data_IF_277498214374
#
_entry.id   IF_277498214374
#
_cell.length_a   1.000
_cell.length_b   1.000
_cell.length_c   1.000
_cell.angle_alpha   90.00
_cell.angle_beta   90.00
_cell.angle_gamma   90.00
#
_symmetry.space_group_name_H-M   'P 1'
#
loop_
_entity.id
_entity.type
_entity.pdbx_description
1 polymer ?
#
# COMPACT_ATOMS: atom_id res chain seq x y z
N UNK A 1 24.14 -5.31 0.04
CA UNK A 1 23.51 -4.27 0.28
C UNK A 1 23.56 -2.79 -0.47
N UNK A 2 22.40 -2.45 -0.80
CA UNK A 2 21.89 -1.45 -2.07
C UNK A 2 21.99 -0.17 -1.62
N UNK A 3 22.98 1.15 -1.86
CA UNK A 3 22.90 2.55 -1.58
C UNK A 3 21.75 3.32 -1.98
N UNK A 4 21.20 3.69 -1.81
CA UNK A 4 20.02 4.46 -1.72
C UNK A 4 20.09 5.94 -2.01
N UNK A 5 21.25 6.53 -0.99
CA UNK A 5 21.55 7.72 -1.09
C UNK A 5 22.81 7.83 -0.30
N UNK A 6 23.54 8.86 -0.97
CA UNK A 6 25.38 9.16 -0.64
C UNK A 6 25.14 10.87 -0.16
N UNK A 7 25.21 11.43 0.46
CA UNK A 7 25.07 12.83 1.08
C UNK A 7 26.33 13.28 0.23
N UNK A 8 27.24 12.39 0.18
CA UNK A 8 28.40 12.77 -0.50
C UNK A 8 29.38 12.30 -1.65
N UNK A 9 28.30 11.34 -2.06
CA UNK A 9 28.37 10.46 -4.01
C UNK A 9 30.18 10.30 -3.96
N UNK A 10 30.67 9.44 -2.77
CA UNK A 10 32.00 9.44 -2.56
C UNK A 10 32.68 8.15 -2.41
N UNK A 11 31.85 7.54 -1.49
CA UNK A 11 31.49 6.03 -0.99
C UNK A 11 31.00 5.07 -1.69
N UNK A 12 32.21 3.97 -2.03
CA UNK A 12 30.95 2.76 -2.75
C UNK A 12 30.56 1.61 -1.61
N UNK A 13 31.88 1.70 -0.44
CA UNK A 13 32.17 0.49 0.26
C UNK A 13 31.41 1.12 1.64
N UNK A 14 30.60 0.48 2.65
CA UNK A 14 30.59 0.69 4.16
C UNK A 14 30.01 -0.43 4.45
N UNK A 15 30.35 -0.60 6.09
CA UNK A 15 29.96 -1.66 6.97
C UNK A 15 29.02 -0.80 7.98
N UNK A 16 27.89 -1.53 8.41
CA UNK A 16 27.12 -1.25 9.43
C UNK A 16 27.49 -1.72 10.58
N UNK A 17 27.92 -0.57 12.25
CA UNK A 17 28.15 -1.68 13.36
C UNK A 17 26.79 -1.16 14.49
N UNK A 18 27.25 -1.13 15.52
CA UNK A 18 25.68 -1.09 16.01
C UNK A 18 24.49 0.05 16.18
N UNK A 19 23.53 -0.25 16.39
CA UNK A 19 22.78 1.16 16.26
C UNK A 19 22.98 2.30 17.24
N UNK A 20 22.59 3.79 16.19
CA UNK A 20 22.57 4.80 17.12
C UNK A 20 21.99 5.28 18.12
N UNK A 21 20.42 4.63 18.18
CA UNK A 21 19.77 4.91 19.10
C UNK A 21 18.92 3.82 19.72
N UNK A 22 18.57 3.59 20.62
CA UNK A 22 17.30 3.17 20.78
C UNK A 22 16.38 2.54 20.21
N UNK A 23 15.36 1.50 20.20
CA UNK A 23 14.64 1.38 19.25
C UNK A 23 13.28 1.93 19.50
N UNK A 24 12.65 2.34 20.44
CA UNK A 24 11.93 2.85 21.15
C UNK A 24 12.24 4.93 19.99
N UNK A 25 13.65 5.02 20.65
CA UNK A 25 14.03 6.70 20.25
C UNK A 25 13.80 6.73 18.90
N UNK A 26 14.68 5.67 17.92
CA UNK A 26 14.63 5.40 16.68
C UNK A 26 13.51 5.54 15.88
N UNK A 27 12.38 4.75 16.91
CA UNK A 27 10.99 5.04 16.27
C UNK A 27 10.05 6.14 16.39
N UNK A 28 10.69 7.06 17.53
CA UNK A 28 9.88 8.49 17.52
C UNK A 28 10.89 9.32 16.38
N UNK A 29 12.13 9.05 16.32
CA UNK A 29 12.50 10.13 15.36
C UNK A 29 11.89 9.74 14.17
N UNK A 30 11.94 8.36 13.44
CA UNK A 30 11.14 8.22 11.89
C UNK A 30 9.69 9.07 12.35
N UNK A 31 9.13 8.74 13.23
CA UNK A 31 7.79 9.57 13.74
C UNK A 31 8.03 10.38 13.36
N UNK A 32 8.42 11.60 13.86
CA UNK A 32 8.77 12.71 13.98
C UNK A 32 8.98 13.39 12.31
N UNK A 33 10.07 12.72 11.81
CA UNK A 33 10.59 12.69 10.08
C UNK A 33 9.19 12.68 9.35
N UNK A 34 8.17 11.77 9.30
CA UNK A 34 7.32 11.29 8.81
C UNK A 34 6.52 12.39 8.86
N UNK A 35 6.25 12.99 9.68
CA UNK A 35 5.35 13.82 10.01
C UNK A 35 5.68 15.04 9.47
N UNK A 36 6.56 15.72 9.67
CA UNK A 36 7.53 16.80 9.18
C UNK A 36 7.48 16.62 7.99
N UNK A 37 7.82 15.52 7.01
CA UNK A 37 7.82 15.63 5.51
C UNK A 37 6.39 15.29 4.95
N UNK A 38 5.21 14.59 5.81
CA UNK A 38 3.99 14.90 4.75
C UNK A 38 3.55 16.53 5.29
N UNK A 39 4.07 17.39 6.25
CA UNK A 39 3.72 18.58 6.66
C UNK A 39 4.05 19.33 5.60
N UNK A 40 5.44 19.24 5.00
CA UNK A 40 5.84 19.88 3.41
C UNK A 40 5.44 19.26 1.99
N UNK A 41 5.15 18.53 2.26
CA UNK A 41 4.34 17.98 0.81
C UNK A 41 4.99 17.23 0.39
N UNK A 42 6.44 16.24 1.11
CA UNK A 42 7.24 15.35 0.19
C UNK A 42 6.62 14.10 0.00
N UNK A 43 5.85 13.73 -0.11
CA UNK A 43 4.45 12.38 0.21
C UNK A 43 5.71 10.98 -0.51
N UNK A 44 6.71 11.33 -1.47
CA UNK A 44 6.63 9.99 -2.01
C UNK A 44 7.89 9.85 -0.69
N UNK A 45 8.88 10.26 -0.47
CA UNK A 45 9.81 10.16 1.13
C UNK A 45 8.87 10.38 2.14
N UNK A 46 7.84 10.67 2.67
CA UNK A 46 6.98 10.21 3.53
C UNK A 46 6.53 8.55 3.70
N UNK A 47 5.99 8.49 2.44
CA UNK A 47 5.81 7.17 2.01
C UNK A 47 6.44 6.06 2.41
N UNK A 48 8.27 6.20 0.94
CA UNK A 48 9.14 5.55 1.71
C UNK A 48 9.20 5.24 3.32
N UNK A 49 9.30 6.31 3.57
CA UNK A 49 9.83 6.51 5.28
C UNK A 49 8.48 5.63 6.17
N UNK A 50 7.53 5.44 6.06
CA UNK A 50 6.76 4.40 6.45
C UNK A 50 6.43 3.12 6.33
N UNK A 51 6.57 2.68 4.97
CA UNK A 51 6.94 1.91 4.46
C UNK A 51 8.39 0.60 4.46
N UNK A 52 9.24 1.46 4.76
CA UNK A 52 10.26 0.43 4.64
C UNK A 52 10.89 0.43 6.28
N UNK A 53 11.08 -0.59 6.81
CA UNK A 53 11.23 -1.01 8.42
C UNK A 53 12.59 -0.22 8.59
N UNK A 54 12.91 1.23 8.58
CA UNK A 54 14.30 1.76 8.27
C UNK A 54 14.77 1.36 10.01
N UNK A 55 16.16 1.09 9.95
CA UNK A 55 16.83 0.85 11.64
C UNK A 55 18.01 2.38 11.11
N UNK A 56 18.89 2.80 12.27
CA UNK A 56 19.54 3.20 12.45
C UNK A 56 20.81 2.83 12.59
N UNK A 57 21.63 3.29 12.27
CA UNK A 57 22.67 2.19 12.87
C UNK A 57 24.35 3.33 12.81
N UNK A 58 25.14 3.07 13.47
CA UNK A 58 26.60 3.59 13.61
C UNK A 58 27.24 2.96 12.04
N UNK A 59 27.88 3.28 10.94
CA UNK A 59 28.58 3.09 10.20
C UNK A 59 30.34 3.70 10.03
N UNK A 60 30.74 2.79 9.30
CA UNK A 60 32.33 3.45 9.01
C UNK A 60 32.91 2.74 7.32
N UNK A 61 33.69 2.92 7.02
CA UNK A 61 34.58 2.55 5.67
C UNK A 61 35.81 2.73 5.76
N UNK A 62 36.41 1.99 4.72
CA UNK A 62 37.65 1.48 4.74
C UNK A 62 38.40 2.62 4.79
N UNK A 63 38.39 4.55 5.17
CA UNK A 63 39.00 5.04 5.75
C UNK A 63 38.80 5.36 7.24
N UNK A 64 37.86 4.75 7.87
CA UNK A 64 37.44 4.67 9.48
C UNK A 64 36.68 5.99 9.64
N UNK A 65 36.22 6.58 8.34
CA UNK A 65 34.87 7.46 8.96
C UNK A 65 34.20 7.09 9.56
N UNK A 66 33.40 7.74 10.34
CA UNK A 66 32.54 7.22 11.34
C UNK A 66 30.73 8.67 10.70
N UNK A 67 29.79 8.24 10.78
CA UNK A 67 28.86 8.04 10.33
C UNK A 67 27.46 7.53 10.96
N UNK A 68 26.30 7.99 10.33
CA UNK A 68 25.21 7.25 10.70
C UNK A 68 24.33 7.07 8.99
N UNK A 69 24.08 5.94 9.26
CA UNK A 69 23.14 4.85 8.06
C UNK A 69 21.97 4.49 8.42
N UNK A 70 20.95 4.82 8.00
CA UNK A 70 19.74 5.05 7.64
C UNK A 70 19.62 3.49 6.80
N UNK A 71 19.48 2.32 7.60
CA UNK A 71 19.21 1.31 6.90
C UNK A 71 17.60 0.43 7.16
N UNK A 72 17.02 -0.42 5.63
CA UNK A 72 16.19 -0.95 5.53
C UNK A 72 16.39 -2.47 5.10
N UNK A 73 16.02 -3.19 6.25
CA UNK A 73 15.72 -4.60 5.45
C UNK A 73 14.37 -5.05 4.55
N UNK A 74 14.25 -5.06 3.29
CA UNK A 74 13.40 -5.18 2.59
C UNK A 74 13.26 -6.33 1.89
N UNK A 75 12.09 -6.74 0.95
CA UNK A 75 11.68 -7.80 0.63
C UNK A 75 12.56 -8.41 -0.77
N UNK A 76 12.64 -9.07 -1.73
CA UNK A 76 13.14 -9.82 -2.66
C UNK A 76 12.70 -8.42 -4.10
N UNK A 77 11.21 -8.40 -4.26
CA UNK A 77 10.89 -7.21 -4.96
C UNK A 77 10.79 -5.84 -4.81
N UNK A 78 11.34 -5.93 -3.84
CA UNK A 78 11.42 -4.49 -3.05
C UNK A 78 12.87 -3.96 -3.68
N UNK A 79 13.74 -5.12 -3.29
CA UNK A 79 15.21 -4.94 -3.59
C UNK A 79 15.54 -4.79 -5.11
N UNK A 80 14.62 -5.31 -5.78
CA UNK A 80 15.04 -5.61 -7.23
C UNK A 80 14.39 -3.89 -7.70
N UNK A 81 13.84 -3.53 -7.53
CA UNK A 81 12.52 -2.08 -7.71
C UNK A 81 13.53 -0.43 -7.63
N UNK A 82 14.21 -1.11 -6.12
CA UNK A 82 15.38 -0.48 -6.26
C UNK A 82 16.66 0.08 -7.02
N UNK A 83 17.21 -1.40 -7.49
CA UNK A 83 18.31 -1.76 -7.92
C UNK A 83 17.80 -1.62 -9.53
N UNK A 84 16.88 -1.61 -10.16
CA UNK A 84 16.48 -1.50 -11.41
C UNK A 84 16.21 0.10 -11.55
N UNK A 85 15.45 0.64 -10.75
CA UNK A 85 15.71 2.02 -10.82
C UNK A 85 17.05 2.77 -11.08
N UNK A 86 18.00 2.02 -9.55
CA UNK A 86 19.41 3.25 -9.98
C UNK A 86 20.21 2.38 -11.64
N UNK A 87 20.38 1.35 -10.96
CA UNK A 87 21.08 0.48 -12.40
C UNK A 87 20.52 0.83 -13.74
N UNK A 88 19.15 0.67 -13.65
CA UNK A 88 18.83 0.85 -15.55
C UNK A 88 18.24 1.93 -15.95
N UNK A 89 18.79 3.47 -14.58
CA UNK A 89 18.48 4.82 -14.93
C UNK A 89 18.83 4.87 -16.27
N UNK A 90 18.08 5.72 -17.37
CA UNK A 90 18.71 5.72 -18.97
C UNK A 90 19.78 6.87 -18.88
N UNK A 91 19.26 8.31 -17.70
CA UNK A 91 20.39 9.21 -17.46
C UNK A 91 20.32 10.13 -16.01
N UNK A 92 21.23 11.00 -15.83
CA UNK A 92 21.60 11.00 -14.58
C UNK A 92 20.33 12.39 -14.43
N UNK A 93 19.27 12.82 -14.81
CA UNK A 93 18.20 12.81 -13.79
C UNK A 93 17.01 12.23 -13.24
N UNK A 94 16.83 11.58 -14.10
CA UNK A 94 16.33 10.10 -13.91
C UNK A 94 16.50 9.13 -12.67
N UNK A 95 18.11 9.42 -12.39
CA UNK A 95 18.54 8.70 -11.64
C UNK A 95 18.42 9.79 -10.06
N UNK A 96 18.81 11.07 -10.55
CA UNK A 96 17.95 11.93 -9.14
C UNK A 96 16.94 11.85 -8.71
N UNK A 97 15.94 11.76 -9.90
CA UNK A 97 14.55 12.00 -9.10
C UNK A 97 14.28 10.90 -8.06
N UNK A 98 14.87 9.77 -9.08
CA UNK A 98 14.26 8.35 -7.94
C UNK A 98 15.26 8.23 -6.54
N UNK A 99 16.46 9.21 -6.59
CA UNK A 99 17.24 9.17 -5.41
C UNK A 99 16.61 10.21 -4.22
N UNK A 100 15.83 11.09 -5.14
CA UNK A 100 15.20 12.86 -4.24
C UNK A 100 14.78 12.37 -3.35
N UNK A 101 13.62 11.03 -2.74
CA UNK A 101 13.29 11.18 -1.78
C UNK A 101 13.81 10.54 -0.63
N UNK A 102 15.04 9.39 -0.57
CA UNK A 102 15.72 9.15 0.20
C UNK A 102 16.87 10.27 0.72
N UNK A 103 17.29 11.31 0.15
CA UNK A 103 18.08 12.73 0.38
C UNK A 103 16.93 13.73 1.18
N UNK A 104 16.02 13.38 0.88
CA UNK A 104 14.48 14.46 1.87
C UNK A 104 14.72 13.99 3.21
N UNK A 105 14.74 12.16 3.16
CA UNK A 105 14.32 11.05 4.30
C UNK A 105 15.84 11.69 5.23
N UNK A 106 17.01 11.40 4.78
CA UNK A 106 18.11 11.91 5.33
C UNK A 106 18.64 13.43 6.13
N UNK A 107 17.72 13.75 5.18
CA UNK A 107 17.97 15.51 6.01
C UNK A 107 17.09 16.21 6.24
N UNK A 108 15.84 15.47 6.68
CA UNK A 108 14.91 15.64 7.75
C UNK A 108 15.24 15.33 8.90
N UNK A 109 15.84 13.62 9.38
CA UNK A 109 16.32 13.24 10.12
C UNK A 109 18.09 13.95 11.16
N UNK A 110 18.33 14.48 9.77
CA UNK A 110 19.81 15.51 10.26
C UNK A 110 19.40 16.78 10.91
N UNK A 111 17.88 17.15 10.39
CA UNK A 111 17.58 18.44 11.08
C UNK A 111 17.05 17.80 12.52
N UNK A 112 16.64 16.92 12.55
CA UNK A 112 16.13 16.08 14.32
C UNK A 112 17.23 15.66 14.91
N UNK A 113 18.46 16.05 14.64
CA UNK A 113 19.59 15.91 15.47
C UNK A 113 20.24 14.54 15.12
N UNK A 114 20.51 13.76 14.05
CA UNK A 114 21.15 12.68 13.64
C UNK A 114 22.07 12.53 12.24
N UNK A 115 22.60 13.46 12.28
CA UNK A 115 23.40 13.39 10.60
C UNK A 115 23.37 11.65 10.00
N UNK A 116 22.72 11.61 9.13
CA UNK A 116 22.61 10.62 8.14
C UNK A 116 23.35 10.76 7.00
N UNK A 117 24.49 10.20 6.54
CA UNK A 117 25.08 10.24 5.67
C UNK A 117 24.81 8.97 4.66
N UNK A 118 24.29 7.89 4.94
CA UNK A 118 23.91 6.88 3.97
C UNK A 118 22.42 6.35 3.69
N UNK A 119 21.65 6.13 2.90
CA UNK A 119 20.24 5.53 3.18
C UNK A 119 20.36 4.42 2.38
N UNK A 120 20.40 3.10 2.78
CA UNK A 120 20.96 1.93 2.64
C UNK A 120 19.42 0.72 2.48
N UNK A 121 19.48 -0.11 1.85
CA UNK A 121 18.67 -1.60 2.20
C UNK A 121 19.35 -2.86 1.62
N UNK A 122 19.21 -3.88 2.20
CA UNK A 122 19.54 -5.23 1.97
C UNK A 122 18.24 -6.08 1.97
N UNK A 123 18.14 -7.41 1.35
CA UNK A 123 17.66 -8.28 1.48
C UNK A 123 17.07 -8.95 2.68
N UNK A 124 15.60 -8.48 3.23
CA UNK A 124 15.59 -9.90 4.57
C UNK A 124 15.79 -10.96 4.24
N UNK A 125 16.86 -11.84 4.06
CA UNK A 125 16.84 -13.53 3.96
C UNK A 125 16.35 -13.93 5.20
N UNK A 126 15.47 -13.41 6.11
CA UNK A 126 14.73 -13.74 7.09
C UNK A 126 12.94 -14.02 6.43
N UNK A 127 12.91 -13.21 5.74
CA UNK A 127 11.19 -13.22 5.01
C UNK A 127 11.62 -14.61 3.77
N UNK A 128 10.02 -15.33 3.48
CA UNK A 128 10.45 -15.80 2.84
C UNK A 128 10.21 -15.23 1.34
N UNK A 129 10.41 -15.82 -0.17
CA UNK A 129 10.37 -14.82 -1.41
C UNK A 129 8.92 -14.78 -1.33
N UNK A 130 8.41 -13.37 -1.55
CA UNK A 130 6.78 -13.54 -1.66
C UNK A 130 6.33 -13.84 -2.83
N UNK A 131 5.61 -15.08 -3.52
CA UNK A 131 5.19 -15.79 -4.29
C UNK A 131 4.22 -15.43 -4.49
N UNK A 132 3.37 -14.03 -3.61
CA UNK A 132 2.06 -13.77 -3.94
C UNK A 132 2.37 -12.35 -4.97
N UNK A 133 1.66 -12.66 -6.00
CA UNK A 133 1.63 -11.77 -7.14
C UNK A 133 1.25 -10.27 -6.59
N UNK A 134 2.31 -9.43 -6.65
CA UNK A 134 1.52 -7.50 -6.31
C UNK A 134 0.26 -7.32 -6.88
N UNK A 135 -0.80 -8.10 -5.94
CA UNK A 135 -2.21 -7.22 -6.37
C UNK A 135 -1.83 -5.66 -6.64
N UNK A 136 -2.71 -5.60 -7.92
CA UNK A 136 -2.63 -3.59 -8.12
C UNK A 136 -3.86 -2.88 -7.38
N UNK A 137 -4.48 -3.83 -6.47
CA UNK A 137 -5.47 -3.27 -5.59
C UNK A 137 -4.75 -2.51 -4.53
N UNK A 138 -5.31 -1.65 -3.71
CA UNK A 138 -4.68 -0.54 -3.29
C UNK A 138 -4.45 -0.79 -1.79
N UNK A 139 -3.18 -0.40 -1.17
CA UNK A 139 -3.05 -0.51 0.17
C UNK A 139 -3.83 -0.49 1.02
N UNK A 140 -4.31 0.86 1.09
CA UNK A 140 -5.27 0.79 1.71
C UNK A 140 -6.47 0.22 2.81
N UNK A 141 -5.76 -0.45 3.90
CA UNK A 141 -6.75 -0.82 4.88
C UNK A 141 -6.88 -0.17 6.07
N UNK A 142 -8.33 -0.97 6.00
CA UNK A 142 -8.70 -0.59 7.71
C UNK A 142 -8.14 -1.45 8.34
N UNK A 143 -7.64 -0.83 9.60
CA UNK A 143 -6.18 -1.63 10.61
C UNK A 143 -6.43 -3.08 11.02
N UNK A 144 -7.78 -3.57 10.92
CA UNK A 144 -8.52 -4.78 11.32
C UNK A 144 -8.88 -5.58 10.38
N UNK A 145 -8.51 -5.75 9.34
CA UNK A 145 -8.98 -6.73 8.27
C UNK A 145 -7.97 -7.78 7.54
N UNK A 146 -8.13 -8.92 8.31
CA UNK A 146 -7.25 -9.99 7.59
C UNK A 146 -7.25 -10.04 6.26
N UNK A 147 -6.73 -9.90 5.07
CA UNK A 147 -6.40 -9.85 3.84
C UNK A 147 -6.29 -11.54 3.29
N UNK A 148 -7.13 -12.38 2.39
CA UNK A 148 -7.11 -13.96 1.94
C UNK A 148 -6.48 -13.35 0.37
N UNK A 149 -5.36 -14.12 0.26
CA UNK A 149 -4.91 -13.99 -1.26
C UNK A 149 -5.89 -14.80 -2.21
N UNK A 150 -6.55 -15.06 -3.85
CA UNK A 150 -6.62 -15.79 -4.28
C UNK A 150 -6.75 -15.37 -6.06
N UNK A 151 -6.30 -16.34 -6.11
CA UNK A 151 -5.68 -16.00 -8.03
C UNK A 151 -5.24 -14.68 -8.24
N UNK A 152 -4.35 -14.26 -7.35
CA UNK A 152 -3.66 -12.89 -7.17
C UNK A 152 -4.17 -11.81 -6.94
N UNK A 153 -5.07 -11.79 -6.76
CA UNK A 153 -6.41 -10.71 -5.79
C UNK A 153 -6.23 -11.02 -4.49
N UNK A 154 -6.81 -9.76 -3.49
CA UNK A 154 -7.31 -9.71 -2.09
C UNK A 154 -8.61 -9.40 -2.08
N UNK A 155 -8.91 -9.90 -0.69
CA UNK A 155 -10.03 -10.06 -0.42
C UNK A 155 -10.34 -9.80 0.69
N UNK A 156 -11.09 -9.38 1.45
CA UNK A 156 -11.82 -9.04 2.93
C UNK A 156 -12.04 -10.53 3.74
N UNK A 157 -12.86 -11.18 3.09
CA UNK A 157 -13.52 -12.72 3.38
C UNK A 157 -13.73 -13.83 2.39
N UNK A 158 -14.05 -14.65 2.77
CA UNK A 158 -14.09 -15.91 1.63
C UNK A 158 -15.05 -15.98 1.51
N UNK A 159 -16.17 -15.12 1.63
CA UNK A 159 -17.48 -14.85 1.10
C UNK A 159 -17.76 -14.44 -0.58
N UNK A 160 -16.50 -13.22 0.06
CA UNK A 160 -16.38 -12.50 -1.46
C UNK A 160 -15.93 -12.95 -2.67
N UNK A 161 -14.90 -13.64 -2.00
CA UNK A 161 -14.32 -15.31 -3.20
C UNK A 161 -15.30 -16.05 -3.77
N UNK A 162 -16.35 -16.52 -2.75
CA UNK A 162 -17.76 -17.11 -3.57
C UNK A 162 -18.36 -16.04 -4.62
N UNK A 163 -18.74 -15.14 -4.19
CA UNK A 163 -19.10 -14.13 -5.25
C UNK A 163 -18.46 -13.76 -6.33
N UNK A 164 -16.87 -13.43 -6.30
CA UNK A 164 -16.09 -13.30 -6.92
C UNK A 164 -16.25 -14.72 -8.39
N UNK A 165 -16.24 -15.88 -7.95
CA UNK A 165 -15.98 -17.08 -8.69
C UNK A 165 -17.60 -16.78 -9.19
N UNK A 166 -18.51 -17.00 -8.51
CA UNK A 166 -19.85 -16.50 -9.17
C UNK A 166 -19.98 -15.23 -10.10
N UNK A 167 -19.03 -14.17 -9.80
CA UNK A 167 -19.28 -13.26 -10.82
C UNK A 167 -18.45 -13.42 -12.37
N UNK A 168 -17.35 -14.25 -12.10
CA UNK A 168 -16.23 -14.56 -13.24
C UNK A 168 -17.21 -15.55 -13.53
N UNK A 169 -17.96 -16.87 -13.35
CA UNK A 169 -18.99 -17.53 -14.35
C UNK A 169 -19.57 -17.25 -15.11
N UNK A 170 -20.29 -15.64 -15.09
CA UNK A 170 -20.98 -14.94 -15.63
C UNK A 170 -20.42 -14.41 -16.63
N UNK A 171 -18.96 -14.15 -16.95
CA UNK A 171 -18.34 -13.63 -17.73
C UNK A 171 -18.14 -11.78 -17.48
N UNK A 172 -18.96 -11.76 -16.30
CA UNK A 172 -18.97 -9.88 -16.57
C UNK A 172 -17.24 -9.37 -16.01
N UNK A 173 -16.92 -8.06 -16.43
CA UNK A 173 -16.07 -7.84 -15.79
C UNK A 173 -16.26 -7.24 -14.36
N UNK A 174 -15.59 -7.25 -13.47
CA UNK A 174 -15.41 -7.10 -12.39
C UNK A 174 -13.99 -6.50 -11.63
N UNK A 175 -14.27 -5.37 -10.74
CA UNK A 175 -13.28 -4.99 -10.26
C UNK A 175 -13.53 -5.35 -8.66
N UNK A 176 -12.91 -6.52 -7.72
CA UNK A 176 -12.76 -6.79 -6.66
C UNK A 176 -12.01 -5.56 -5.42
N UNK A 177 -12.17 -4.94 -4.78
CA UNK A 177 -12.01 -4.26 -3.65
C UNK A 177 -11.48 -2.92 -4.34
N UNK A 178 -11.70 -1.93 -4.97
CA UNK A 178 -11.20 -1.15 -5.87
C UNK A 178 -11.50 0.41 -4.79
N UNK A 179 -10.78 0.93 -4.84
CA UNK A 179 -10.21 1.55 -3.47
C UNK A 179 -10.89 2.81 -4.73
N UNK A 180 -11.92 3.89 -4.61
CA UNK A 180 -12.61 4.61 -4.78
C UNK A 180 -12.04 6.07 -4.29
N UNK A 181 -11.71 7.20 -4.94
CA UNK A 181 -11.10 8.56 -4.49
C UNK A 181 -12.13 9.83 -5.09
N UNK A 182 -12.89 10.26 -4.27
CA UNK A 182 -13.10 11.51 -4.66
C UNK A 182 -12.98 12.86 -3.83
N UNK A 183 -12.77 13.63 -4.35
CA UNK A 183 -12.19 15.27 -4.28
C UNK A 183 -10.87 15.00 -3.34
N UNK A 184 -10.74 15.18 -1.57
CA UNK A 184 -9.80 15.49 -1.26
C UNK A 184 -9.10 13.92 -0.65
N UNK A 185 -7.56 13.83 -0.55
CA UNK A 185 -6.79 13.20 -0.29
C UNK A 185 -6.91 12.64 1.07
N UNK A 186 -7.33 11.20 1.62
CA UNK A 186 -7.25 10.68 2.37
C UNK A 186 -8.86 9.88 2.75
N UNK A 187 -9.83 10.59 1.80
CA UNK A 187 -11.27 9.72 1.90
C UNK A 187 -11.76 9.13 0.60
N UNK A 188 -10.75 7.55 1.27
CA UNK A 188 -11.05 6.87 0.62
C UNK A 188 -12.87 5.93 0.67
N UNK A 189 -13.23 5.64 -0.31
CA UNK A 189 -14.27 4.48 -0.61
C UNK A 189 -13.88 3.47 -1.15
N UNK A 190 -14.22 2.19 -0.81
CA UNK A 190 -14.04 0.42 -1.03
C UNK A 190 -15.27 0.15 -0.97
N UNK A 191 -15.79 -0.26 -1.74
CA UNK A 191 -16.93 -0.82 -2.22
C UNK A 191 -16.16 -2.91 -2.77
N UNK A 192 -17.01 -3.53 -2.07
CA UNK A 192 -16.94 -5.15 -2.23
C UNK A 192 -16.30 -5.17 -3.29
N UNK A 193 -17.36 -4.44 -4.70
CA UNK A 193 -16.96 -5.21 -6.17
C UNK A 193 -17.65 -4.10 -6.62
N UNK A 194 -16.68 -3.44 -7.89
CA UNK A 194 -17.87 -3.03 -8.81
C UNK A 194 -17.47 -4.00 -10.39
N UNK A 195 -18.74 -3.52 -10.49
CA UNK A 195 -18.95 -4.60 -11.78
C UNK A 195 -19.66 -3.69 -12.97
N UNK A 196 -19.33 -4.07 -14.35
CA UNK A 196 -19.38 -3.77 -15.79
C UNK A 196 -20.19 -5.05 -16.21
N UNK A 197 -22.04 -4.60 -16.41
CA UNK A 197 -22.61 -5.55 -17.46
C UNK A 197 -23.18 -4.45 -18.35
N UNK A 198 -23.59 -4.78 -19.22
CA UNK A 198 -24.58 -4.26 -20.40
C UNK A 198 -24.07 -3.06 -20.43
N UNK A 199 -22.95 -2.63 -20.86
CA UNK A 199 -22.31 -1.16 -20.66
C UNK A 199 -22.79 0.11 -19.59
N UNK A 200 -23.42 -0.79 -18.31
CA UNK A 200 -23.62 0.18 -17.31
C UNK A 200 -22.57 -0.93 -15.98
N UNK A 201 -22.19 0.26 -15.13
CA UNK A 201 -21.95 0.16 -13.82
C UNK A 201 -22.66 0.10 -12.91
N UNK A 202 -22.23 -1.30 -11.50
CA UNK A 202 -23.42 -1.05 -10.62
C UNK A 202 -22.12 -1.99 -9.44
N UNK A 203 -22.19 -1.44 -8.35
CA UNK A 203 -21.90 -1.78 -6.47
C UNK A 203 -22.68 -2.80 -5.79
N UNK A 204 -21.87 -3.98 -6.10
CA UNK A 204 -22.32 -5.19 -5.05
C UNK A 204 -21.29 -5.07 -3.35
N UNK A 205 -22.43 -4.86 -2.15
CA UNK A 205 -21.34 -4.84 -1.50
C UNK A 205 -22.17 -5.80 -0.23
N UNK A 206 -21.09 -6.64 0.62
CA UNK A 206 -21.55 -7.53 1.48
C UNK A 206 -21.49 -7.53 2.81
N UNK A 207 -22.64 -7.72 3.40
CA UNK A 207 -23.09 -7.12 5.00
C UNK A 207 -23.81 -8.11 5.95
N UNK A 208 -22.99 -7.77 7.36
CA UNK A 208 -23.20 -8.60 8.45
C UNK A 208 -22.48 -9.92 8.46
N UNK A 209 -21.02 -9.81 8.08
CA UNK A 209 -20.05 -11.11 9.03
C UNK A 209 -19.19 -10.43 9.97
N UNK A 210 -18.95 -11.20 11.16
CA UNK A 210 -17.69 -10.73 11.80
C UNK A 210 -16.45 -9.39 11.31
N UNK A 211 -16.87 -9.76 10.01
CA UNK A 211 -15.64 -8.99 9.19
C UNK A 211 -16.14 -7.26 8.58
N UNK A 212 -17.44 -7.39 8.49
CA UNK A 212 -18.06 -6.17 8.02
C UNK A 212 -19.06 -5.78 9.23
N UNK A 213 -18.53 -5.14 10.13
CA UNK A 213 -19.37 -5.08 11.23
C UNK A 213 -20.68 -3.83 10.72
N UNK A 214 -22.03 -3.91 11.55
CA UNK A 214 -23.01 -3.12 11.01
C UNK A 214 -22.55 -1.70 10.79
N UNK A 215 -22.78 -1.03 10.09
CA UNK A 215 -22.54 0.71 9.43
C UNK A 215 -23.87 0.87 10.24
N UNK A 216 -23.77 2.33 10.53
CA UNK A 216 -24.99 3.26 10.64
C UNK A 216 -25.90 3.21 9.56
N UNK A 217 -27.20 3.10 9.39
CA UNK A 217 -28.05 3.48 8.53
C UNK A 217 -27.76 4.41 7.72
N UNK A 218 -27.23 5.59 8.55
CA UNK A 218 -27.18 6.95 8.19
C UNK A 218 -25.38 7.12 7.05
N UNK A 219 -24.52 5.79 7.84
CA UNK A 219 -23.35 6.16 6.78
C UNK A 219 -23.54 5.37 5.73
N UNK A 220 -24.29 4.86 5.71
CA UNK A 220 -24.86 3.47 4.24
C UNK A 220 -25.62 4.51 3.34
N UNK A 221 -26.88 5.25 3.91
CA UNK A 221 -27.47 6.39 2.80
C UNK A 221 -26.13 6.69 2.54
N UNK A 222 -25.18 7.46 3.17
CA UNK A 222 -24.45 8.44 2.68
C UNK A 222 -23.62 7.76 1.36
N UNK A 223 -23.16 6.66 1.92
CA UNK A 223 -22.39 6.10 1.00
C UNK A 223 -23.26 5.68 -0.30
N UNK A 224 -24.07 4.94 -0.10
CA UNK A 224 -25.12 4.91 -1.75
C UNK A 224 -25.03 5.81 -2.48
N UNK A 225 -25.79 7.45 -1.94
CA UNK A 225 -25.93 8.41 -2.52
C UNK A 225 -25.14 9.41 -3.26
N UNK A 226 -24.05 8.80 -2.71
CA UNK A 226 -22.64 9.27 -3.52
C UNK A 226 -22.33 9.07 -5.00
N UNK A 227 -21.95 7.47 -4.87
CA UNK A 227 -21.93 7.08 -5.81
C UNK A 227 -23.30 7.31 -7.04
N UNK A 228 -24.76 6.81 -6.50
CA UNK A 228 -25.65 7.06 -7.54
C UNK A 228 -25.54 9.02 -8.03
N UNK A 229 -25.10 9.31 -7.24
CA UNK A 229 -25.37 11.24 -7.72
C UNK A 229 -23.55 11.16 -8.40
N UNK A 230 -23.45 10.27 -9.25
CA UNK A 230 -21.94 9.95 -9.98
C UNK A 230 -22.87 8.77 -11.36
N UNK A 231 -23.92 8.68 -11.28
CA UNK A 231 -24.10 7.69 -11.97
C UNK A 231 -24.61 6.57 -12.24
N UNK A 232 -23.79 5.74 -10.71
CA UNK A 232 -23.49 4.53 -10.57
C UNK A 232 -24.82 4.22 -9.66
N UNK A 233 -26.12 3.88 -10.85
CA UNK A 233 -27.29 3.80 -10.12
C UNK A 233 -27.68 2.63 -9.46
N UNK A 234 -26.66 1.38 -9.73
CA UNK A 234 -27.08 0.22 -9.21
C UNK A 234 -26.24 -0.29 -8.24
N UNK A 235 -26.72 -0.26 -6.82
CA UNK A 235 -25.99 -0.53 -5.61
C UNK A 235 -26.84 -1.09 -4.54
N UNK A 236 -26.33 -2.65 -4.39
CA UNK A 236 -27.00 -3.55 -3.95
C UNK A 236 -26.37 -4.24 -2.74
N UNK A 237 -26.74 -4.41 -1.31
CA UNK A 237 -26.17 -4.97 -0.41
C UNK A 237 -26.90 -5.84 -0.11
N UNK A 238 -26.34 -7.14 0.42
CA UNK A 238 -26.74 -8.83 0.25
C UNK A 238 -26.00 -8.49 1.62
N UNK A 239 -26.73 -9.93 2.32
CA UNK A 239 -26.11 -10.48 3.54
C UNK A 239 -25.17 -11.28 2.97
N UNK A 240 -24.19 -11.40 3.98
CA UNK A 240 -23.12 -12.07 4.16
C UNK A 240 -23.67 -14.13 3.97
N UNK A 241 -24.47 -14.34 5.17
CA UNK A 241 -25.32 -15.70 4.97
C UNK A 241 -25.91 -16.03 3.79
N UNK A 242 -26.01 -15.03 3.12
CA UNK A 242 -27.22 -15.17 1.92
C UNK A 242 -25.94 -15.66 0.30
N UNK A 243 -24.83 -15.10 0.44
CA UNK A 243 -24.33 -14.53 -0.58
C UNK A 243 -22.80 -16.04 -0.09
N UNK A 244 -22.78 -16.36 0.97
CA UNK A 244 -22.40 -17.52 1.31
C UNK A 244 -23.08 -18.91 0.64
N UNK A 245 -24.06 -19.24 1.13
CA UNK A 245 -25.10 -20.12 1.06
C UNK A 245 -25.43 -20.16 -0.76
N UNK A 246 -26.02 -19.16 -1.03
CA UNK A 246 -26.32 -19.16 -2.82
C UNK A 246 -25.56 -17.58 -4.16
N UNK A 247 -24.53 -17.92 -3.41
CA UNK A 247 -23.59 -17.13 -4.52
C UNK A 247 -24.23 -16.70 -5.95
N UNK A 248 -24.36 -18.08 -6.67
CA UNK A 248 -24.77 -17.73 -7.72
C UNK A 248 -26.31 -16.86 -7.83
N UNK A 249 -26.96 -17.00 -7.05
CA UNK A 249 -28.56 -16.36 -7.19
C UNK A 249 -28.31 -15.43 -6.84
N UNK A 250 -27.52 -14.72 -5.92
CA UNK A 250 -26.98 -13.17 -5.77
C UNK A 250 -26.42 -12.57 -6.92
N UNK A 251 -25.65 -13.23 -7.08
CA UNK A 251 -25.06 -13.01 -8.60
C UNK A 251 -26.17 -12.30 -9.61
N UNK A 252 -27.43 -13.62 -9.96
CA UNK A 252 -28.47 -13.68 -11.08
C UNK A 252 -29.06 -12.25 -10.43
N UNK A 253 -29.48 -12.38 -9.17
CA UNK A 253 -30.43 -11.30 -8.87
C UNK A 253 -29.85 -9.50 -9.02
N UNK A 254 -28.68 -9.70 -8.95
CA UNK A 254 -27.73 -8.25 -8.71
C UNK A 254 -27.62 -8.04 -10.55
N UNK A 255 -27.27 -8.88 -11.46
CA UNK A 255 -27.39 -8.68 -12.72
C UNK A 255 -28.53 -8.12 -13.30
N UNK A 256 -29.58 -8.65 -12.79
CA UNK A 256 -30.92 -8.44 -12.92
C UNK A 256 -31.24 -6.86 -13.03
N UNK A 257 -30.65 -6.16 -12.14
CA UNK A 257 -31.05 -4.97 -11.92
C UNK A 257 -30.25 -3.95 -13.23
N UNK A 258 -29.18 -4.44 -13.71
CA UNK A 258 -29.21 -3.74 -14.96
C UNK A 258 -29.73 -3.58 -16.07
N UNK A 259 -30.84 -4.70 -16.18
CA UNK A 259 -31.67 -4.68 -17.10
C UNK A 259 -33.14 -4.05 -16.74
N UNK A 260 -33.20 -3.16 -15.44
CA UNK A 260 -34.29 -2.14 -15.62
C UNK A 260 -34.05 -0.91 -16.03
#
# INVERSE_FOLDING_TARGET
MLILYDSEGRAKELELLEPVLGEAETKNLLGYAYQLLSKRGELDAANFLARLNFKLSKGTNPFRDKFSVLHAAVSLEEYEYFRENIEGATNYDALVEFIRPFGLIASTITELGVFVRFVTCEIDLSRPPTTSPSANQALFTFPDSSKITYEGLNFRSKTEIKIFEALIRRGVLVLPLPVAVMGEMGRYREPDFIVFYNGKAGILEIHGDKWHPPETAADEHERRRTFTRLGINIYEIFGADRCWKNPDKVVDDFLQEFTR
#
